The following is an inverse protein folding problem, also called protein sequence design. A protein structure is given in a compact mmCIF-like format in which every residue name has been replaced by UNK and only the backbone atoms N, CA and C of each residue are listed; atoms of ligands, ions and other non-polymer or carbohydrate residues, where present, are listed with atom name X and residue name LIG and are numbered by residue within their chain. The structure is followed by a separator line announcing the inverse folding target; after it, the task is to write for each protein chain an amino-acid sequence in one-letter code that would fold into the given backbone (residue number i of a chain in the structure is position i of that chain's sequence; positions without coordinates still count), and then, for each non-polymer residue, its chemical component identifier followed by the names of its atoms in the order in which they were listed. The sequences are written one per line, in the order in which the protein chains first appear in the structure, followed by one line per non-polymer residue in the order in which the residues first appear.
data_IF_898066918218
#
_entry.id   IF_898066918218
#
_cell.length_a   1.000
_cell.length_b   1.000
_cell.length_c   1.000
_cell.angle_alpha   90.00
_cell.angle_beta   90.00
_cell.angle_gamma   90.00
#
_symmetry.space_group_name_H-M   'P 1'
#
loop_
_entity.id
_entity.type
_entity.pdbx_description
1 polymer ?
#
# COMPACT_ATOMS: atom_id res chain seq x y z
N UNK A 1 26.30 25.18 -29.04
CA UNK A 1 25.58 24.01 -29.70
C UNK A 1 24.02 24.30 -29.73
N UNK A 2 23.66 23.54 -30.33
CA UNK A 2 22.42 23.25 -30.10
C UNK A 2 21.60 22.79 -28.73
N UNK A 3 20.55 23.16 -28.07
CA UNK A 3 20.35 22.72 -26.74
C UNK A 3 20.19 21.20 -26.71
N UNK A 4 19.50 20.20 -27.67
CA UNK A 4 19.62 19.01 -27.54
C UNK A 4 21.07 17.96 -27.60
N UNK A 5 21.85 18.68 -28.40
CA UNK A 5 23.25 18.09 -28.28
C UNK A 5 23.98 18.59 -27.04
N UNK A 6 23.76 19.59 -26.10
CA UNK A 6 24.49 20.12 -24.94
C UNK A 6 23.57 19.17 -23.85
N UNK A 7 22.50 18.95 -24.23
CA UNK A 7 22.20 17.89 -23.44
C UNK A 7 22.33 16.26 -23.03
N UNK A 8 22.54 16.35 -24.03
CA UNK A 8 23.06 14.61 -24.66
C UNK A 8 24.73 15.07 -24.12
N UNK A 9 25.54 15.82 -24.39
CA UNK A 9 26.94 16.15 -23.55
C UNK A 9 26.76 16.06 -22.21
N UNK A 10 25.91 16.74 -21.68
CA UNK A 10 26.06 17.12 -19.87
C UNK A 10 25.57 15.57 -19.68
N UNK A 11 24.02 14.73 -19.90
CA UNK A 11 24.02 13.59 -19.19
C UNK A 11 25.36 12.82 -19.64
N UNK A 12 25.95 12.69 -20.87
CA UNK A 12 27.29 11.53 -20.61
C UNK A 12 28.22 11.85 -19.78
N UNK A 13 28.77 12.73 -19.66
CA UNK A 13 29.34 13.53 -18.64
C UNK A 13 28.76 13.04 -17.21
N UNK A 14 27.52 13.55 -16.75
CA UNK A 14 27.10 13.08 -15.37
C UNK A 14 26.75 11.50 -15.04
N UNK A 15 26.76 11.07 -16.45
CA UNK A 15 26.30 9.21 -16.03
C UNK A 15 25.26 8.76 -15.34
N UNK A 16 24.17 10.08 -14.85
CA UNK A 16 23.13 9.68 -14.02
C UNK A 16 21.55 10.89 -14.77
N UNK A 17 20.75 10.26 -14.65
CA UNK A 17 19.75 11.13 -14.96
C UNK A 17 19.42 12.20 -13.93
N UNK A 18 19.47 13.79 -15.00
CA UNK A 18 19.36 14.85 -14.79
C UNK A 18 18.14 15.65 -14.65
N UNK A 19 17.38 16.36 -13.74
CA UNK A 19 16.47 17.52 -14.44
C UNK A 19 17.19 18.40 -15.05
N UNK A 20 15.57 19.05 -16.01
CA UNK A 20 16.67 19.94 -17.32
C UNK A 20 16.88 21.52 -16.66
N UNK A 21 16.44 21.48 -15.55
CA UNK A 21 17.09 22.98 -15.16
C UNK A 21 18.30 22.98 -14.65
N UNK A 22 18.94 21.88 -14.30
CA UNK A 22 20.18 21.10 -13.44
C UNK A 22 21.39 20.90 -15.26
N UNK A 23 20.35 20.42 -16.05
CA UNK A 23 21.11 20.27 -17.02
C UNK A 23 21.88 21.56 -17.85
N UNK A 24 20.99 22.38 -18.11
CA UNK A 24 20.61 23.80 -18.57
C UNK A 24 21.78 24.51 -17.67
N UNK A 25 21.93 24.54 -16.35
CA UNK A 25 23.22 25.38 -15.65
C UNK A 25 24.92 24.94 -16.27
N UNK A 26 24.64 23.38 -16.21
CA UNK A 26 25.90 22.59 -16.16
C UNK A 26 26.45 23.14 -17.86
N UNK A 27 25.28 23.14 -18.48
CA UNK A 27 25.40 23.53 -19.96
C UNK A 27 25.96 24.91 -20.60
N UNK A 28 25.52 26.46 -19.66
CA UNK A 28 25.61 26.94 -19.47
C UNK A 28 27.05 27.11 -18.85
N UNK A 29 27.67 26.73 -17.59
CA UNK A 29 28.70 26.55 -16.72
C UNK A 29 29.68 26.63 -17.80
N UNK A 30 30.06 25.31 -18.17
CA UNK A 30 30.49 24.89 -19.39
C UNK A 30 30.60 25.52 -21.14
N UNK A 31 29.83 26.36 -21.41
CA UNK A 31 30.00 27.65 -22.54
C UNK A 31 29.74 26.37 -23.75
N UNK A 32 28.71 25.20 -23.32
CA UNK A 32 28.74 24.40 -24.22
C UNK A 32 27.22 24.87 -24.92
N UNK A 33 26.72 26.31 -24.24
CA UNK A 33 25.06 26.74 -24.77
C UNK A 33 25.08 27.84 -24.51
N UNK A 34 25.09 28.72 -25.52
CA UNK A 34 25.20 30.40 -25.49
C UNK A 34 23.22 30.87 -25.75
N UNK A 35 22.99 31.63 -24.99
CA UNK A 35 21.27 32.12 -24.48
C UNK A 35 21.10 33.45 -24.51
N UNK A 36 20.37 34.40 -25.64
CA UNK A 36 20.09 35.17 -24.99
C UNK A 36 18.75 35.57 -24.63
N UNK A 37 17.98 34.41 -24.62
CA UNK A 37 16.68 34.86 -23.86
C UNK A 37 16.57 34.39 -22.47
N UNK A 38 14.99 34.70 -21.99
CA UNK A 38 14.69 34.71 -20.19
C UNK A 38 14.62 33.43 -19.58
N UNK A 39 14.71 32.68 -20.36
CA UNK A 39 14.23 31.47 -19.58
C UNK A 39 15.18 30.33 -20.53
N UNK A 40 16.20 29.70 -20.64
CA UNK A 40 16.92 28.20 -21.23
C UNK A 40 16.49 27.31 -20.37
N UNK A 41 16.20 27.54 -19.44
CA UNK A 41 15.64 26.17 -18.77
C UNK A 41 14.36 25.14 -19.31
N UNK A 42 13.19 25.88 -19.58
CA UNK A 42 11.96 25.64 -20.44
C UNK A 42 12.33 25.34 -21.81
N UNK A 43 13.38 26.27 -22.55
CA UNK A 43 13.18 25.98 -23.60
C UNK A 43 14.46 24.27 -23.79
N UNK A 44 15.45 24.29 -22.92
CA UNK A 44 15.89 23.14 -22.92
C UNK A 44 15.19 21.62 -22.42
N UNK A 45 14.22 21.88 -21.84
CA UNK A 45 13.19 20.56 -21.15
C UNK A 45 12.02 20.96 -22.41
N UNK A 46 11.57 21.77 -22.79
CA UNK A 46 10.78 21.17 -24.04
C UNK A 46 11.31 21.11 -25.54
N UNK A 47 12.18 21.02 -25.24
CA UNK A 47 13.23 20.41 -27.01
C UNK A 47 13.34 18.82 -26.45
N UNK A 48 14.05 18.59 -25.54
CA UNK A 48 14.21 16.96 -25.12
C UNK A 48 12.76 16.56 -25.18
N UNK A 49 11.52 16.86 -24.96
CA UNK A 49 10.19 16.54 -24.54
C UNK A 49 10.06 16.29 -26.00
N UNK A 50 10.23 17.15 -26.66
CA UNK A 50 9.70 17.36 -28.08
C UNK A 50 10.26 16.04 -28.83
N UNK A 51 11.55 16.03 -28.68
CA UNK A 51 12.16 14.96 -29.14
C UNK A 51 11.76 13.65 -29.28
N UNK A 52 11.95 13.25 -27.75
CA UNK A 52 10.98 11.89 -26.90
C UNK A 52 9.62 11.67 -27.53
N UNK A 53 8.79 12.88 -27.75
CA UNK A 53 7.13 12.49 -28.58
C UNK A 53 7.46 12.12 -29.71
N UNK A 54 8.44 12.95 -30.49
CA UNK A 54 8.99 12.56 -32.01
C UNK A 54 9.19 11.26 -32.30
N UNK A 55 10.15 10.69 -31.28
CA UNK A 55 10.94 9.30 -31.65
C UNK A 55 10.22 8.54 -31.36
N UNK A 56 9.08 8.48 -30.46
CA UNK A 56 7.40 7.40 -30.08
C UNK A 56 6.79 7.52 -31.17
N UNK A 57 6.22 9.06 -31.56
CA UNK A 57 5.50 8.75 -32.62
C UNK A 57 6.11 7.88 -34.26
N UNK A 58 7.48 8.45 -34.57
CA UNK A 58 8.16 7.57 -35.80
C UNK A 58 8.58 6.72 -35.40
N UNK A 59 8.97 5.84 -34.52
CA UNK A 59 9.60 4.61 -34.54
C UNK A 59 10.71 4.86 -34.68
N UNK A 60 11.83 6.39 -34.50
CA UNK A 60 13.07 6.74 -34.42
C UNK A 60 13.92 5.95 -33.22
N UNK A 61 14.76 5.49 -32.85
CA UNK A 61 15.66 5.47 -31.91
C UNK A 61 16.20 6.68 -31.67
N UNK A 62 15.63 7.33 -30.49
CA UNK A 62 15.50 8.48 -29.97
C UNK A 62 16.89 8.57 -28.97
N UNK A 63 17.48 9.79 -28.44
CA UNK A 63 18.71 9.69 -27.81
C UNK A 63 18.19 10.06 -26.00
N UNK A 64 16.70 10.25 -25.75
CA UNK A 64 16.69 10.69 -24.27
C UNK A 64 15.40 9.89 -23.97
N UNK A 65 15.50 9.44 -22.42
CA UNK A 65 14.15 9.07 -22.05
C UNK A 65 13.62 9.66 -21.09
N UNK A 66 12.16 10.36 -20.76
CA UNK A 66 12.23 10.25 -19.53
C UNK A 66 11.69 9.48 -18.54
N UNK A 67 12.71 9.50 -17.56
CA UNK A 67 12.56 9.10 -16.38
C UNK A 67 11.97 9.34 -15.07
N UNK A 68 11.32 10.71 -15.04
CA UNK A 68 10.30 11.17 -13.73
C UNK A 68 10.32 12.70 -14.66
N UNK A 69 9.11 13.52 -13.34
CA UNK A 69 8.67 14.68 -13.56
C UNK A 69 10.10 15.58 -13.98
N UNK A 70 10.26 16.16 -14.96
CA UNK A 70 11.44 16.97 -15.12
C UNK A 70 12.96 16.13 -15.49
N UNK A 71 12.96 14.94 -15.41
CA UNK A 71 14.22 14.18 -15.15
C UNK A 71 14.15 13.64 -16.53
N UNK A 72 15.68 13.58 -17.30
CA UNK A 72 15.76 12.99 -18.51
C UNK A 72 17.09 12.44 -17.99
N UNK A 73 17.08 11.51 -19.02
CA UNK A 73 18.10 10.54 -19.25
C UNK A 73 18.51 9.96 -20.71
N UNK A 74 19.44 9.49 -20.82
CA UNK A 74 20.31 8.73 -21.94
C UNK A 74 19.54 7.25 -22.24
N UNK A 75 19.01 7.27 -23.42
CA UNK A 75 18.12 5.51 -23.58
C UNK A 75 19.15 4.56 -23.70
N UNK A 76 20.31 4.55 -23.89
CA UNK A 76 21.77 3.92 -23.87
C UNK A 76 21.84 3.39 -22.40
N UNK A 77 21.14 4.10 -21.80
CA UNK A 77 21.65 3.34 -19.90
C UNK A 77 20.22 2.79 -19.22
N UNK A 78 18.83 2.66 -20.40
CA UNK A 78 17.93 1.73 -20.18
C UNK A 78 17.92 0.35 -20.42
N UNK A 79 19.42 -0.26 -20.96
CA UNK A 79 19.78 -1.55 -21.31
C UNK A 79 20.45 -1.87 -19.78
N UNK A 80 21.47 -1.06 -19.33
CA UNK A 80 22.41 -1.46 -17.87
C UNK A 80 21.35 -0.68 -16.59
N UNK A 81 20.62 -0.19 -16.84
CA UNK A 81 19.46 0.47 -16.14
C UNK A 81 18.75 -0.82 -15.46
N UNK A 82 18.03 -1.56 -16.19
CA UNK A 82 16.93 -2.75 -16.00
C UNK A 82 18.30 -3.93 -15.49
N UNK A 83 19.62 -4.54 -16.11
CA UNK A 83 20.26 -5.06 -15.31
C UNK A 83 20.46 -4.75 -13.80
N UNK A 84 21.47 -3.39 -13.70
CA UNK A 84 21.37 -2.86 -12.30
C UNK A 84 19.96 -3.06 -11.22
N UNK A 85 18.85 -2.72 -11.69
CA UNK A 85 17.48 -3.01 -11.26
C UNK A 85 17.01 -4.37 -10.89
N UNK A 86 17.28 -5.17 -12.00
CA UNK A 86 16.73 -6.67 -11.51
C UNK A 86 17.84 -7.47 -10.62
N UNK A 87 19.25 -7.17 -10.78
CA UNK A 87 20.38 -7.30 -9.98
C UNK A 87 20.20 -7.09 -8.25
N UNK A 88 19.47 -5.62 -8.10
CA UNK A 88 19.11 -5.18 -6.52
C UNK A 88 18.04 -5.69 -6.27
N UNK A 89 16.69 -6.28 -7.46
CA UNK A 89 15.41 -6.58 -6.92
C UNK A 89 15.83 -8.38 -6.27
N UNK A 90 16.82 -9.00 -7.32
CA UNK A 90 17.20 -9.89 -6.86
C UNK A 90 17.79 -10.22 -5.43
N UNK A 91 18.44 -9.36 -5.50
CA UNK A 91 19.48 -9.51 -3.83
C UNK A 91 18.94 -9.46 -2.84
N UNK A 92 17.87 -8.00 -2.80
CA UNK A 92 16.99 -8.00 -2.08
C UNK A 92 16.16 -9.09 -1.54
N UNK A 93 15.37 -9.92 -2.27
CA UNK A 93 14.62 -10.52 -2.15
C UNK A 93 15.41 -11.85 -1.73
N UNK A 94 16.96 -12.37 -2.19
CA UNK A 94 17.46 -13.24 -1.23
C UNK A 94 17.14 -12.44 -0.08
N UNK A 95 17.73 -11.83 0.42
CA UNK A 95 17.96 -10.80 1.94
C UNK A 95 16.45 -11.04 2.70
N UNK A 96 15.47 -11.18 1.85
CA UNK A 96 14.15 -11.32 2.10
C UNK A 96 14.00 -12.48 2.33
N UNK A 97 13.99 -13.72 1.34
CA UNK A 97 13.85 -15.02 1.86
C UNK A 97 14.45 -15.63 3.09
N UNK A 98 16.08 -15.34 2.94
CA UNK A 98 16.56 -15.28 4.40
C UNK A 98 16.52 -14.93 6.08
N UNK A 99 15.62 -13.68 5.83
CA UNK A 99 14.68 -12.88 7.36
C UNK A 99 13.23 -13.49 7.04
N UNK A 100 12.64 -14.55 6.62
CA UNK A 100 11.48 -14.59 6.57
C UNK A 100 10.91 -15.98 6.95
N UNK A 101 11.94 -16.87 7.64
CA UNK A 101 11.57 -17.77 8.18
C UNK A 101 10.48 -17.65 9.21
N UNK A 102 9.25 -18.03 9.16
CA UNK A 102 8.50 -17.73 10.35
C UNK A 102 7.61 -18.56 10.73
N UNK A 103 8.47 -19.91 9.82
CA UNK A 103 7.87 -21.28 10.64
C UNK A 103 7.98 -21.40 11.76
N UNK A 104 8.52 -20.92 13.11
CA UNK A 104 8.79 -20.82 14.59
C UNK A 104 7.47 -20.33 14.97
N UNK A 105 7.09 -19.70 14.33
CA UNK A 105 5.62 -18.91 15.02
C UNK A 105 4.13 -19.70 14.84
N UNK A 106 4.08 -19.79 15.98
CA UNK A 106 2.04 -20.68 16.29
C UNK A 106 1.28 -19.37 15.82
N UNK A 107 0.39 -20.47 15.22
CA UNK A 107 -1.22 -19.29 14.56
C UNK A 107 -1.52 -18.26 15.71
N UNK A 108 -1.17 -18.79 16.50
CA UNK A 108 -2.03 -17.41 18.07
C UNK A 108 -0.83 -16.37 18.12
N UNK A 109 0.60 -16.96 18.09
CA UNK A 109 1.36 -15.93 18.02
C UNK A 109 1.44 -14.88 16.86
N UNK A 110 0.66 -15.61 15.62
CA UNK A 110 0.81 -14.71 14.74
C UNK A 110 -0.42 -13.66 14.40
N UNK A 111 -1.67 -14.14 15.08
CA UNK A 111 -2.50 -13.69 15.73
C UNK A 111 -2.65 -12.21 16.27
N UNK A 112 -1.49 -12.34 17.69
CA UNK A 112 -1.11 -11.69 18.23
C UNK A 112 -0.57 -10.50 17.95
N UNK A 113 0.36 -10.83 16.88
CA UNK A 113 1.15 -9.92 16.36
C UNK A 113 0.81 -8.84 15.75
N UNK A 114 -0.22 -9.50 14.51
CA UNK A 114 -1.01 -8.76 14.05
C UNK A 114 -1.98 -7.64 15.10
N UNK A 115 -2.76 -8.33 16.17
CA UNK A 115 -3.39 -7.42 16.66
C UNK A 115 -3.03 -6.14 17.54
N UNK A 116 -1.59 -6.48 18.03
CA UNK A 116 -0.54 -5.90 18.25
C UNK A 116 -0.22 -4.66 17.36
N UNK A 117 -0.12 -4.82 15.67
CA UNK A 117 -0.05 -3.77 14.82
C UNK A 117 -1.22 -3.25 14.91
N UNK A 118 -2.32 -3.47 14.54
CA UNK A 118 -3.75 -2.68 14.35
C UNK A 118 -3.74 -2.32 15.62
N UNK A 119 -3.58 -2.28 16.81
CA UNK A 119 -3.72 -1.59 18.18
C UNK A 119 -2.47 -0.06 17.95
N UNK A 120 -1.17 -0.64 17.38
CA UNK A 120 -0.42 0.27 17.20
C UNK A 120 -0.99 1.05 16.52
N UNK A 121 -1.41 1.05 15.34
CA UNK A 121 -1.83 1.93 14.25
C UNK A 121 -3.31 2.83 14.50
N UNK A 122 -3.82 2.36 15.73
CA UNK A 122 -4.97 3.44 16.40
C UNK A 122 -4.71 4.10 17.33
N UNK A 123 -3.47 4.26 18.00
CA UNK A 123 -3.10 4.61 18.72
C UNK A 123 -2.03 5.56 18.25
N UNK A 124 -1.58 5.46 17.02
CA UNK A 124 -0.27 6.42 16.63
C UNK A 124 -1.17 7.26 15.46
N UNK A 125 -2.44 7.05 15.17
CA UNK A 125 -2.92 7.95 13.84
C UNK A 125 -4.29 8.67 14.68
N UNK A 126 -4.65 7.80 15.57
CA UNK A 126 -5.82 8.18 16.59
C UNK A 126 -5.20 9.38 17.42
N UNK A 127 -4.07 10.39 17.43
CA UNK A 127 -3.40 11.09 18.10
C UNK A 127 -3.87 11.41 19.29
N UNK A 128 -3.81 10.26 20.67
CA UNK A 128 -4.27 10.64 21.98
C UNK A 128 -6.23 10.78 22.05
N UNK A 129 -6.83 10.92 20.76
CA UNK A 129 -8.23 11.07 20.95
C UNK A 129 -9.04 9.56 21.25
N UNK A 130 -8.55 8.26 20.84
CA UNK A 130 -8.68 7.03 20.76
C UNK A 130 -7.88 6.37 22.24
N UNK A 131 -8.59 5.23 22.88
CA UNK A 131 -8.21 4.24 23.38
C UNK A 131 -8.36 3.13 23.65
N UNK A 132 -7.23 2.43 23.84
CA UNK A 132 -7.40 0.70 23.14
C UNK A 132 -7.57 -0.48 24.79
N UNK A 133 -8.45 -1.23 24.47
CA UNK A 133 -8.88 -1.95 25.76
C UNK A 133 -8.67 -3.57 25.01
N UNK A 134 -7.95 -4.21 25.96
CA UNK A 134 -8.10 -5.73 25.06
C UNK A 134 -8.75 -6.69 26.61
N UNK A 135 -9.46 -7.58 26.29
CA UNK A 135 -10.83 -7.92 27.17
C UNK A 135 -9.52 -9.18 28.08
N UNK A 136 -9.91 -9.36 29.28
CA UNK A 136 -9.28 -10.29 30.08
C UNK A 136 -9.49 -11.80 29.63
N UNK A 137 -10.71 -11.93 28.79
CA UNK A 137 -11.56 -13.42 28.18
C UNK A 137 -12.04 -13.48 27.25
N UNK A 138 -12.03 -14.17 26.38
CA UNK A 138 -12.12 -14.18 24.92
C UNK A 138 -13.34 -15.07 25.03
N UNK A 139 -14.30 -14.47 25.38
CA UNK A 139 -16.06 -15.33 25.89
C UNK A 139 -16.77 -14.88 23.90
N UNK A 140 -16.63 -13.43 23.39
CA UNK A 140 -17.01 -13.04 22.29
C UNK A 140 -16.30 -12.64 21.43
N UNK A 141 -14.95 -13.35 20.89
CA UNK A 141 -13.91 -12.86 20.17
C UNK A 141 -13.76 -12.13 19.85
N UNK A 142 -13.63 -11.13 20.48
CA UNK A 142 -13.45 -9.38 20.64
C UNK A 142 -12.01 -9.34 21.02
N UNK A 143 -10.98 -9.13 20.09
CA UNK A 143 -9.42 -8.86 20.42
C UNK A 143 -9.45 -7.25 21.01
N UNK A 144 -10.17 -6.71 19.98
CA UNK A 144 -9.88 -5.00 20.90
C UNK A 144 -11.47 -4.38 21.29
N UNK A 145 -10.92 -3.48 21.87
CA UNK A 145 -11.81 -2.26 22.58
C UNK A 145 -11.58 -0.99 22.42
N UNK A 146 -12.38 0.05 21.04
CA UNK A 146 -11.78 1.22 21.15
C UNK A 146 -13.01 2.02 21.43
N UNK A 147 -12.47 3.24 22.73
CA UNK A 147 -13.46 4.31 23.16
C UNK A 147 -12.53 5.49 22.10
N UNK A 148 -13.26 6.92 22.07
CA UNK A 148 -13.14 8.32 22.03
C UNK A 148 -13.05 8.39 23.70
N UNK A 149 -12.09 9.62 23.95
CA UNK A 149 -11.72 10.49 25.21
C UNK A 149 -12.39 10.77 25.57
N UNK A 150 -13.57 10.68 26.98
CA UNK A 150 -14.45 11.65 27.18
C UNK A 150 -15.83 10.72 26.28
N UNK A 151 -15.97 9.85 25.87
CA UNK A 151 -16.78 9.20 25.48
C UNK A 151 -16.84 7.61 25.90
N UNK A 152 -18.32 7.29 26.02
CA UNK A 152 -19.00 5.95 26.43
C UNK A 152 -19.17 4.68 25.78
N UNK A 153 -19.23 4.97 24.51
CA UNK A 153 -20.09 4.41 23.39
C UNK A 153 -18.22 3.45 22.70
N UNK A 154 -18.47 2.14 23.25
CA UNK A 154 -17.37 1.29 22.30
C UNK A 154 -17.47 0.93 20.98
N UNK A 155 -16.48 1.58 20.35
CA UNK A 155 -16.02 0.18 18.90
C UNK A 155 -15.53 -1.30 19.29
N UNK A 156 -16.20 -2.38 18.92
CA UNK A 156 -16.06 -3.51 19.18
C UNK A 156 -15.08 -4.28 17.86
N UNK A 157 -13.70 -4.87 17.96
CA UNK A 157 -12.92 -5.29 16.85
C UNK A 157 -12.46 -7.03 17.21
N UNK A 158 -12.89 -7.58 15.81
CA UNK A 158 -12.54 -9.13 15.74
C UNK A 158 -11.53 -8.97 15.15
N UNK A 159 -10.28 -9.04 15.26
CA UNK A 159 -9.08 -8.89 14.45
C UNK A 159 -8.67 -10.77 13.48
N UNK A 160 -8.20 -10.48 12.26
CA UNK A 160 -7.99 -12.12 11.72
C UNK A 160 -7.01 -11.37 10.69
N UNK A 161 -6.18 -12.31 11.11
CA UNK A 161 -5.11 -11.94 9.39
C UNK A 161 -4.97 -13.29 9.27
N UNK A 162 -3.55 -13.12 7.87
CA UNK A 162 -3.20 -13.97 7.31
C UNK A 162 -2.13 -13.54 6.84
N UNK A 163 -1.10 -14.58 6.82
CA UNK A 163 0.29 -14.49 6.52
C UNK A 163 0.61 -15.42 5.14
N UNK A 164 -0.28 -15.89 4.34
CA UNK A 164 0.02 -16.34 3.11
C UNK A 164 -1.35 -15.73 2.34
N UNK A 165 -1.76 -15.99 1.04
CA UNK A 165 -2.41 -15.41 0.22
C UNK A 165 -2.85 -16.82 -0.59
N UNK A 166 -3.88 -17.04 -1.35
CA UNK A 166 -4.33 -18.14 -1.67
C UNK A 166 -4.74 -17.55 -3.48
N UNK A 167 -4.96 -18.76 -3.97
CA UNK A 167 -5.17 -18.44 -5.67
C UNK A 167 -3.92 -18.90 -6.29
N UNK A 168 -4.38 -19.20 -7.58
CA UNK A 168 -2.89 -19.60 -8.92
C UNK A 168 -2.14 -18.16 -8.92
N UNK A 169 -2.04 -17.09 -8.56
CA UNK A 169 -1.78 -15.82 -8.53
C UNK A 169 -1.23 -15.70 -6.72
N UNK A 170 -1.49 -16.32 -6.11
CA UNK A 170 -1.45 -15.54 -4.84
C UNK A 170 -1.79 -14.21 -4.50
N UNK A 171 -3.40 -13.96 -4.83
CA UNK A 171 -3.39 -12.85 -4.49
C UNK A 171 -5.15 -12.54 -3.68
N UNK A 172 -5.77 -13.59 -3.27
CA UNK A 172 -6.27 -13.73 -2.75
C UNK A 172 -6.28 -14.20 -1.66
N UNK A 173 -7.25 -13.20 -0.16
CA UNK A 173 -7.30 -13.95 0.86
C UNK A 173 -8.47 -14.29 1.13
N UNK A 174 -8.30 -15.18 1.95
CA UNK A 174 -9.50 -16.38 2.20
C UNK A 174 -9.48 -16.41 3.85
N UNK A 175 -10.32 -15.98 4.40
CA UNK A 175 -10.74 -16.30 6.26
C UNK A 175 -11.92 -16.07 6.16
N UNK A 176 -11.65 -17.69 7.36
CA UNK A 176 -12.99 -18.17 7.99
C UNK A 176 -13.06 -17.58 9.33
N UNK A 177 -14.76 -17.28 9.39
CA UNK A 177 -14.89 -16.96 10.94
C UNK A 177 -16.06 -18.23 11.36
N UNK A 178 -15.75 -18.72 12.93
CA UNK A 178 -16.66 -19.61 13.41
C UNK A 178 -18.26 -18.85 13.75
N UNK A 179 -18.99 -20.16 13.25
CA UNK A 179 -20.27 -18.96 13.32
C UNK A 179 -20.83 -19.27 14.24
N UNK A 180 -21.10 -20.08 14.71
CA UNK A 180 -21.49 -20.74 16.23
C UNK A 180 -20.85 -19.61 17.85
N UNK A 181 -19.63 -19.13 17.53
CA UNK A 181 -19.18 -17.93 18.33
C UNK A 181 -19.45 -16.43 17.43
N UNK A 182 -20.25 -16.18 16.49
CA UNK A 182 -19.72 -14.79 15.99
C UNK A 182 -21.67 -14.01 15.93
N UNK A 183 -21.38 -13.10 17.04
CA UNK A 183 -23.17 -12.75 16.86
C UNK A 183 -22.89 -11.30 16.23
N UNK A 184 -23.69 -10.66 15.34
CA UNK A 184 -23.32 -9.40 14.86
C UNK A 184 -23.85 -8.31 15.77
N UNK A 185 -23.47 -7.23 16.02
CA UNK A 185 -23.82 -6.04 17.20
C UNK A 185 -23.53 -5.07 16.07
N UNK A 186 -24.03 -3.66 16.11
CA UNK A 186 -23.99 -2.46 15.52
C UNK A 186 -22.62 -1.78 15.35
N UNK A 187 -22.31 -1.86 16.65
CA UNK A 187 -20.86 -1.31 16.88
C UNK A 187 -19.50 -2.51 16.52
N UNK A 188 -20.15 -3.48 16.28
CA UNK A 188 -18.90 -4.66 16.21
C UNK A 188 -18.53 -4.77 14.76
N UNK A 189 -17.10 -4.73 14.47
CA UNK A 189 -16.86 -4.63 13.19
C UNK A 189 -15.14 -5.93 13.36
N UNK A 190 -15.32 -6.54 12.25
CA UNK A 190 -13.84 -7.26 11.95
C UNK A 190 -13.09 -6.69 11.15
N UNK A 191 -11.76 -6.55 11.50
CA UNK A 191 -10.52 -6.26 10.74
C UNK A 191 -9.72 -7.62 10.13
N UNK A 192 -9.70 -7.25 8.87
CA UNK A 192 -9.09 -8.70 7.91
C UNK A 192 -7.19 -7.86 7.41
N UNK A 193 -6.44 -8.60 8.02
CA UNK A 193 -5.19 -7.86 7.42
C UNK A 193 -4.37 -8.98 7.02
N UNK A 194 -3.40 -8.46 5.90
CA UNK A 194 -3.00 -9.55 5.52
C UNK A 194 -1.13 -8.68 6.03
N UNK A 195 -0.91 -9.41 6.80
CA UNK A 195 1.05 -9.63 7.04
C UNK A 195 1.39 -9.75 5.96
N UNK A 196 2.66 -9.33 5.22
CA UNK A 196 3.53 -9.69 4.06
C UNK A 196 4.94 -10.00 4.92
N UNK A 197 5.11 -11.43 5.09
CA UNK A 197 6.43 -11.68 5.63
C UNK A 197 7.78 -11.45 5.17
N UNK A 198 7.78 -10.96 3.65
CA UNK A 198 9.09 -10.37 3.06
C UNK A 198 9.35 -9.18 3.65
N UNK A 199 8.13 -8.19 4.11
CA UNK A 199 8.42 -6.99 4.62
C UNK A 199 8.39 -6.46 5.78
N UNK A 200 7.63 -7.71 6.17
CA UNK A 200 7.19 -8.02 7.76
C UNK A 200 6.81 -6.81 8.24
N UNK A 201 5.44 -6.36 7.46
CA UNK A 201 5.05 -5.29 7.63
C UNK A 201 3.21 -5.42 7.07
N UNK A 202 2.48 -4.71 7.70
CA UNK A 202 0.66 -4.56 7.42
C UNK A 202 0.85 -4.42 6.02
N UNK A 203 -0.08 -5.24 5.06
CA UNK A 203 -0.47 -4.73 3.93
C UNK A 203 -1.07 -2.97 4.07
N UNK A 204 -0.67 -2.29 3.07
CA UNK A 204 -1.79 -1.33 3.08
C UNK A 204 -3.13 -0.74 3.27
N UNK A 205 -3.38 -1.73 2.59
CA UNK A 205 -5.21 -2.40 2.94
C UNK A 205 -5.63 -3.23 3.67
N UNK A 206 -6.30 -2.61 4.63
CA UNK A 206 -7.47 -3.41 5.47
C UNK A 206 -8.53 -3.23 5.13
N UNK A 207 -9.24 -4.45 5.30
CA UNK A 207 -10.70 -4.65 5.49
C UNK A 207 -11.00 -4.28 6.86
N UNK A 208 -12.07 -3.49 6.78
CA UNK A 208 -12.67 -3.30 8.16
C UNK A 208 -14.56 -2.96 8.07
N UNK A 209 -14.89 -4.55 8.17
CA UNK A 209 -15.94 -4.96 8.04
C UNK A 209 -17.42 -5.05 8.85
N UNK A 210 -18.16 -4.28 9.05
CA UNK A 210 -19.50 -4.09 10.29
C UNK A 210 -19.61 -5.55 9.94
N UNK A 211 -20.31 -6.69 11.71
CA UNK A 211 -20.11 -7.67 11.40
C UNK A 211 -21.55 -8.13 11.00
N UNK A 212 -22.45 -7.10 11.15
CA UNK A 212 -23.98 -7.41 9.73
C UNK A 212 -23.70 -7.28 8.71
N UNK A 213 -22.84 -6.62 8.47
CA UNK A 213 -22.78 -6.77 6.87
C UNK A 213 -21.62 -8.24 6.39
N UNK A 214 -20.67 -8.31 7.17
CA UNK A 214 -20.05 -9.83 7.40
C UNK A 214 -21.09 -10.77 7.43
N UNK A 215 -22.08 -11.04 8.27
CA UNK A 215 -23.25 -12.18 8.14
C UNK A 215 -23.61 -12.47 6.65
N UNK A 216 -24.12 -11.06 6.43
CA UNK A 216 -24.91 -11.15 5.01
C UNK A 216 -24.68 -11.57 3.94
N UNK A 217 -23.33 -10.76 3.66
CA UNK A 217 -22.12 -10.96 2.42
C UNK A 217 -21.28 -12.53 2.29
N UNK A 218 -20.46 -13.25 3.72
CA UNK A 218 -19.85 -14.17 3.31
C UNK A 218 -20.47 -15.46 3.18
N UNK A 219 -19.91 -16.19 2.46
CA UNK A 219 -20.09 -17.78 2.06
C UNK A 219 -20.56 -18.93 3.68
N UNK A 220 -21.20 -18.89 3.85
CA UNK A 220 -21.34 -20.08 4.59
C UNK A 220 -21.13 -21.33 4.05
N UNK A 221 -20.04 -21.90 4.92
CA UNK A 221 -19.49 -23.18 4.62
C UNK A 221 -19.69 -24.24 5.54
N UNK A 222 -19.28 -25.67 5.12
CA UNK A 222 -19.58 -26.62 6.38
C UNK A 222 -17.95 -27.47 5.84
N UNK A 223 -17.09 -26.97 6.61
CA UNK A 223 -15.53 -28.01 6.32
C UNK A 223 -16.33 -29.29 7.15
N UNK A 224 -16.27 -30.37 6.05
CA UNK A 224 -16.62 -31.84 6.96
C UNK A 224 -15.81 -32.01 8.34
N UNK A 225 -16.94 -31.97 9.28
CA UNK A 225 -16.96 -31.90 10.71
C UNK A 225 -16.48 -30.73 11.41
N UNK A 226 -16.43 -29.82 11.28
CA UNK A 226 -15.38 -27.81 12.09
C UNK A 226 -16.68 -27.28 12.12
N UNK A 227 -18.13 -27.76 11.73
CA UNK A 227 -18.56 -26.54 12.06
C UNK A 227 -18.95 -25.49 11.23
N UNK A 228 -20.19 -24.85 11.41
CA UNK A 228 -20.40 -23.78 10.19
C UNK A 228 -19.37 -22.67 10.46
N UNK A 229 -19.26 -21.87 9.49
CA UNK A 229 -18.02 -20.93 9.07
C UNK A 229 -18.70 -19.99 8.34
N UNK A 230 -18.52 -18.78 8.08
CA UNK A 230 -18.51 -17.37 7.54
C UNK A 230 -17.24 -17.38 7.22
N UNK A 231 -17.40 -17.04 5.48
CA UNK A 231 -15.84 -17.72 4.57
C UNK A 231 -15.90 -16.11 3.86
N UNK A 232 -14.89 -15.28 4.27
CA UNK A 232 -14.76 -14.25 2.91
C UNK A 232 -13.95 -14.52 2.39
N UNK A 233 -13.94 -14.10 1.15
CA UNK A 233 -13.15 -14.47 -0.09
C UNK A 233 -13.01 -13.47 -0.53
N UNK A 234 -11.64 -12.53 -0.68
CA UNK A 234 -11.16 -11.17 -1.35
C UNK A 234 -10.04 -10.76 -2.16
N UNK A 235 -9.80 -10.52 -3.23
CA UNK A 235 -8.51 -10.24 -3.49
C UNK A 235 -8.14 -9.04 -2.70
N UNK A 236 -6.95 -9.12 -2.35
CA UNK A 236 -5.97 -7.50 -2.19
C UNK A 236 -6.55 -5.62 -2.28
N UNK A 237 -6.96 -6.02 -3.39
CA UNK A 237 -7.22 -4.69 -3.82
C UNK A 237 -8.49 -5.29 -5.11
N UNK A 238 -9.63 -5.10 -4.87
CA UNK A 238 -10.76 -5.63 -5.14
C UNK A 238 -11.27 -4.68 -6.03
N UNK A 239 -11.63 -4.84 -6.97
CA UNK A 239 -12.32 -3.46 -8.02
C UNK A 239 -13.53 -2.69 -6.96
N UNK A 240 -13.52 -1.18 -7.53
CA UNK A 240 -14.64 -0.51 -7.07
C UNK A 240 -15.89 -1.51 -7.78
N UNK A 241 -16.85 -1.29 -6.81
CA UNK A 241 -18.67 -2.18 -7.37
C UNK A 241 -18.63 -3.92 -7.01
N UNK A 242 -17.37 -3.96 -6.38
CA UNK A 242 -17.48 -6.30 -5.87
C UNK A 242 -17.77 -5.92 -4.65
N UNK A 243 -17.92 -7.18 -4.01
CA UNK A 243 -18.91 -7.42 -3.05
C UNK A 243 -18.18 -6.65 -1.73
N UNK A 244 -16.77 -6.71 -1.33
CA UNK A 244 -15.76 -6.22 0.03
C UNK A 244 -15.44 -5.13 -0.64
N UNK A 245 -15.35 -4.74 -2.00
CA UNK A 245 -14.71 -3.28 -1.89
C UNK A 245 -14.78 -2.01 -1.49
N UNK A 246 -15.96 -1.56 -1.01
CA UNK A 246 -16.39 -0.53 0.09
C UNK A 246 -16.14 -0.66 1.54
N UNK A 247 -15.57 -1.98 1.79
CA UNK A 247 -15.29 -2.20 3.32
C UNK A 247 -13.27 -1.78 3.31
N UNK A 248 -12.90 -1.34 2.15
CA UNK A 248 -11.68 -1.33 2.36
C UNK A 248 -11.45 0.04 2.86
N UNK A 249 -10.18 0.20 3.27
CA UNK A 249 -9.90 0.88 4.19
C UNK A 249 -8.33 0.98 4.11
N UNK A 250 -7.36 2.34 3.64
CA UNK A 250 -5.86 2.26 3.74
C UNK A 250 -5.62 2.42 5.27
N UNK A 251 -4.57 1.62 5.70
CA UNK A 251 -3.90 1.10 7.09
C UNK A 251 -4.11 2.26 8.05
N UNK A 252 -3.29 3.61 7.24
CA UNK A 252 -2.91 4.94 8.04
C UNK A 252 -4.49 5.38 8.28
N UNK A 253 -5.75 5.13 7.71
CA UNK A 253 -6.63 5.58 7.92
C UNK A 253 -7.62 4.77 8.88
N UNK A 254 -7.22 4.06 9.93
CA UNK A 254 -8.03 3.52 10.85
C UNK A 254 -8.57 4.26 11.84
N UNK A 255 -7.59 5.02 12.13
CA UNK A 255 -8.01 5.80 13.41
C UNK A 255 -8.84 6.41 13.07
N UNK A 256 -9.23 7.35 11.51
CA UNK A 256 -10.00 8.28 11.21
C UNK A 256 -11.40 7.74 11.32
N UNK A 257 -11.19 6.40 10.23
CA UNK A 257 -12.67 6.01 10.10
C UNK A 257 -13.15 5.01 11.34
N UNK A 258 -12.69 4.75 12.49
CA UNK A 258 -13.12 4.40 13.57
C UNK A 258 -13.71 5.49 14.58
N UNK A 259 -13.02 6.78 14.51
CA UNK A 259 -13.68 8.29 15.10
C UNK A 259 -15.01 7.95 14.22
N UNK A 260 -14.95 8.06 12.93
CA UNK A 260 -16.44 8.53 12.36
C UNK A 260 -17.13 7.15 12.68
N UNK A 261 -17.07 6.06 13.24
CA UNK A 261 -18.05 5.55 13.28
C UNK A 261 -18.58 4.91 14.63
N UNK A 262 -18.18 5.67 15.52
CA UNK A 262 -17.68 6.33 16.99
C UNK A 262 -19.06 7.08 16.99
N UNK A 263 -18.62 8.22 15.98
CA UNK A 263 -20.30 9.35 15.94
C UNK A 263 -20.98 9.10 14.97
N UNK A 264 -21.12 8.16 14.30
CA UNK A 264 -22.04 7.09 13.41
C UNK A 264 -23.17 6.40 14.56
N UNK A 265 -22.64 5.69 15.34
CA UNK A 265 -23.09 4.85 16.48
C UNK A 265 -23.72 6.11 17.35
N UNK A 266 -23.39 7.05 17.85
CA UNK A 266 -23.95 8.24 18.27
C UNK A 266 -25.36 8.87 18.13
N UNK A 267 -25.91 8.32 16.82
CA UNK A 267 -27.03 8.98 16.59
C UNK A 267 -28.27 7.63 16.20
N UNK A 268 -27.73 6.53 16.14
CA UNK A 268 -28.69 5.16 16.61
C UNK A 268 -28.89 5.08 18.22
N UNK A 269 -28.46 5.59 18.68
CA UNK A 269 -29.11 5.43 19.88
C UNK A 269 -29.91 6.66 20.91
N UNK A 270 -29.63 7.64 19.94
CA UNK A 270 -30.88 8.50 20.29
C UNK A 270 -32.74 8.30 20.56
#
# INVERSE_FOLDING_TARGET
MKFKDAAEAILEKAKKPLHFGEITKRALDEGLLDTVGATPGRTMGAQIYTEILYDQKTGREGRFVKVGPGLFGLKKWEAKGRETLVLKEEEQAKVAEEITDLSGLTSTQKGRIVENRIRELILLYGGGALSVYEPASDIEAIDLIVLKKGEFRPIYLQVKSRFGLSGKSKKTYIQDIREKTFEPYPTFFIVYAYFNPHTMELHDNLFLIPSDKLRELAVEINPQGKGKRLRLVAPMSPKPGTKWAEFIIDKTQLADVLLQKIEEAYQLFR
#
